data_IF_083099929309
#
_entry.id   IF_083099929309
#
_cell.length_a   1.000
_cell.length_b   1.000
_cell.length_c   1.000
_cell.angle_alpha   90.00
_cell.angle_beta   90.00
_cell.angle_gamma   90.00
#
_symmetry.space_group_name_H-M   'P 1'
#
loop_
_entity.id
_entity.type
_entity.pdbx_description
1 polymer ?
#
# COMPACT_ATOMS: atom_id res chain seq x y z
N UNK A 1 -18.36 6.76 18.00
CA UNK A 1 -16.73 6.76 17.03
C UNK A 1 -16.57 5.55 16.49
N UNK A 2 -16.42 4.07 17.31
CA UNK A 2 -15.93 2.91 16.83
C UNK A 2 -16.63 2.06 15.45
N UNK A 3 -18.21 2.78 15.85
CA UNK A 3 -18.73 2.21 14.43
C UNK A 3 -18.98 2.99 12.84
N UNK A 4 -18.21 4.36 12.93
CA UNK A 4 -17.75 4.88 11.95
C UNK A 4 -16.74 4.69 11.29
N UNK A 5 -15.71 4.41 12.38
CA UNK A 5 -14.36 3.90 11.75
C UNK A 5 -14.31 2.51 11.16
N UNK A 6 -15.51 1.61 11.73
CA UNK A 6 -15.23 0.19 10.97
C UNK A 6 -15.86 0.57 9.58
N UNK A 7 -16.58 1.06 9.36
CA UNK A 7 -17.84 1.40 7.93
C UNK A 7 -16.44 2.86 7.10
N UNK A 8 -16.53 3.24 7.37
CA UNK A 8 -14.97 3.82 6.84
C UNK A 8 -13.88 3.32 6.34
N UNK A 9 -13.28 2.38 7.25
CA UNK A 9 -12.43 0.89 7.02
C UNK A 9 -12.41 0.26 5.99
N UNK A 10 -13.74 0.21 5.99
CA UNK A 10 -14.30 -1.09 5.17
C UNK A 10 -14.42 -0.62 3.90
N UNK A 11 -15.39 0.54 3.73
CA UNK A 11 -15.68 1.19 2.26
C UNK A 11 -14.32 1.62 1.50
N UNK A 12 -13.03 2.29 2.31
CA UNK A 12 -11.81 2.39 1.81
C UNK A 12 -11.24 0.93 1.33
N UNK A 13 -11.05 0.31 2.06
CA UNK A 13 -10.47 -1.47 2.13
C UNK A 13 -11.42 -1.68 0.36
N UNK A 14 -12.49 -1.56 0.31
CA UNK A 14 -13.13 -2.05 -1.31
C UNK A 14 -13.15 -1.00 -1.74
N UNK A 15 -12.95 0.26 -1.79
CA UNK A 15 -12.80 1.21 -3.00
C UNK A 15 -11.55 0.88 -3.44
N UNK A 16 -10.13 0.66 -2.34
CA UNK A 16 -8.55 0.74 -2.64
C UNK A 16 -9.09 -0.77 -3.27
N UNK A 17 -9.56 -1.26 -2.98
CA UNK A 17 -9.39 -3.13 -4.07
C UNK A 17 -9.72 -2.68 -5.39
N UNK A 18 -11.14 -2.18 -5.52
CA UNK A 18 -11.52 -1.77 -6.80
C UNK A 18 -10.56 -0.91 -7.61
N UNK A 19 -10.23 0.40 -6.85
CA UNK A 19 -9.12 1.07 -7.64
C UNK A 19 -7.52 1.04 -7.71
N UNK A 20 -7.53 -0.43 -6.86
CA UNK A 20 -6.06 -1.00 -7.36
C UNK A 20 -6.02 -1.82 -8.74
N UNK A 21 -7.47 -2.49 -9.11
CA UNK A 21 -7.69 -3.62 -10.12
C UNK A 21 -7.61 -2.62 -11.33
N UNK A 22 -8.61 -1.38 -11.42
CA UNK A 22 -8.46 -0.04 -12.20
C UNK A 22 -6.89 0.25 -12.04
N UNK A 23 -6.12 0.62 -12.81
CA UNK A 23 -5.21 1.58 -12.63
C UNK A 23 -4.92 2.74 -12.36
N UNK A 24 -4.98 2.73 -10.56
CA UNK A 24 -5.60 3.26 -9.61
C UNK A 24 -4.68 3.03 -7.97
N UNK A 25 -4.88 4.13 -7.71
CA UNK A 25 -3.99 4.60 -6.21
C UNK A 25 -3.64 3.83 -5.09
N UNK A 26 -2.62 3.00 -5.33
CA UNK A 26 -2.58 1.63 -4.05
C UNK A 26 -2.28 2.21 -2.06
N UNK A 27 -2.21 3.66 -2.63
CA UNK A 27 -2.49 4.80 -1.53
C UNK A 27 -3.74 4.81 -1.17
N UNK A 28 -4.97 4.57 -1.29
CA UNK A 28 -6.30 4.28 -0.87
C UNK A 28 -6.57 2.95 0.14
N UNK A 29 -5.90 1.82 -0.71
CA UNK A 29 -5.40 0.61 0.11
C UNK A 29 -4.78 0.75 1.36
N UNK A 30 -4.02 1.48 1.49
CA UNK A 30 -2.96 1.96 2.27
C UNK A 30 -3.33 2.29 3.56
N UNK A 31 -4.16 3.55 3.20
CA UNK A 31 -5.36 4.63 4.12
C UNK A 31 -6.04 4.29 4.77
N UNK A 32 -6.67 3.30 3.88
CA UNK A 32 -7.85 2.16 4.34
C UNK A 32 -7.42 1.36 5.81
N UNK A 33 -6.40 0.21 5.11
CA UNK A 33 -6.01 -0.17 6.37
C UNK A 33 -4.98 0.47 7.82
N UNK A 34 -4.91 1.88 6.98
CA UNK A 34 -4.16 2.54 8.73
C UNK A 34 -5.48 2.87 9.15
N UNK A 35 -6.27 3.55 9.31
CA UNK A 35 -7.52 3.38 9.71
C UNK A 35 -8.16 2.05 10.29
N UNK A 36 -7.96 1.02 9.77
CA UNK A 36 -8.81 -0.14 10.11
C UNK A 36 -7.85 -0.51 11.43
N UNK A 37 -6.36 -0.50 11.53
CA UNK A 37 -5.28 -0.87 12.04
C UNK A 37 -5.53 -0.21 13.55
N UNK A 38 -5.93 0.79 13.43
CA UNK A 38 -6.33 1.37 14.79
C UNK A 38 -7.24 0.75 15.84
N UNK A 39 -8.15 0.22 15.09
CA UNK A 39 -9.19 -0.62 15.95
C UNK A 39 -8.68 -2.20 16.24
N UNK A 40 -8.01 -2.78 14.88
CA UNK A 40 -8.10 -4.19 14.39
C UNK A 40 -6.68 -4.83 14.62
N UNK A 41 -5.86 -5.36 15.27
CA UNK A 41 -4.55 -5.42 15.74
C UNK A 41 -3.71 -6.73 14.12
N UNK A 42 -4.57 -7.80 13.77
CA UNK A 42 -4.61 -8.23 12.55
C UNK A 42 -4.09 -7.32 11.09
N UNK A 43 -5.05 -6.20 10.98
CA UNK A 43 -4.79 -5.34 10.13
C UNK A 43 -3.78 -4.26 9.87
N UNK A 44 -2.68 -4.70 11.27
CA UNK A 44 -1.60 -3.97 11.46
C UNK A 44 -0.90 -4.88 10.86
N UNK A 45 -0.74 -5.73 10.89
CA UNK A 45 -0.05 -6.87 10.22
C UNK A 45 0.15 -6.83 8.73
N UNK A 46 -1.41 -6.44 8.06
CA UNK A 46 -1.46 -6.87 6.54
C UNK A 46 -1.00 -5.18 6.52
N UNK A 47 -0.91 -3.89 7.00
CA UNK A 47 -0.72 -2.58 6.87
C UNK A 47 1.00 -2.56 7.01
N UNK A 48 1.72 -3.38 7.95
CA UNK A 48 3.11 -3.78 7.78
C UNK A 48 3.34 -4.76 6.25
N UNK A 49 2.65 -5.66 6.00
CA UNK A 49 3.27 -6.63 4.81
C UNK A 49 2.85 -5.79 3.69
N UNK A 50 2.35 -4.64 3.20
CA UNK A 50 1.43 -4.14 2.03
C UNK A 50 2.88 -3.06 2.12
N UNK A 51 3.35 -2.37 2.81
CA UNK A 51 4.07 -0.65 3.52
C UNK A 51 5.64 -1.97 2.99
N UNK A 52 5.68 -3.11 3.75
CA UNK A 52 7.27 -3.69 3.17
C UNK A 52 7.09 -4.41 2.00
N UNK A 53 6.39 -4.57 1.23
CA UNK A 53 6.34 -5.38 0.20
C UNK A 53 6.94 -4.17 -1.14
N UNK A 54 6.07 -3.02 -1.00
CA UNK A 54 6.06 -1.54 -1.54
C UNK A 54 7.96 -1.30 -1.05
N UNK A 55 8.07 -1.29 -0.52
CA UNK A 55 9.39 -0.65 0.02
C UNK A 55 10.26 -1.66 -0.69
N UNK A 56 10.24 -2.43 -0.24
CA UNK A 56 10.94 -3.62 -1.37
C UNK A 56 11.12 -3.50 -3.00
N UNK A 57 9.70 -3.60 -3.78
CA UNK A 57 9.75 -3.32 -4.97
C UNK A 57 10.33 -2.13 -5.72
N UNK A 58 9.75 -0.92 -5.01
CA UNK A 58 10.79 0.60 -4.98
C UNK A 58 12.24 0.33 -4.81
N UNK A 59 12.84 -0.40 -3.96
CA UNK A 59 14.28 -0.78 -4.00
C UNK A 59 14.84 -1.38 -5.23
N UNK A 60 13.87 -2.18 -5.71
CA UNK A 60 14.29 -2.80 -6.72
C UNK A 60 13.97 -2.36 -8.19
N UNK A 61 13.18 -1.20 -8.31
CA UNK A 61 12.57 -0.34 -9.73
C UNK A 61 14.34 0.40 -9.23
N UNK A 62 14.53 1.02 -8.19
CA UNK A 62 15.78 2.30 -8.44
C UNK A 62 16.83 1.63 -8.89
N UNK A 63 16.95 0.48 -8.04
CA UNK A 63 18.13 -0.44 -8.43
C UNK A 63 18.23 -0.81 -9.63
N UNK A 64 17.65 -1.16 -10.22
CA UNK A 64 17.47 -1.34 -11.34
C UNK A 64 17.27 -0.15 -13.01
N UNK A 65 16.75 1.13 -12.49
CA UNK A 65 17.10 2.26 -12.95
C UNK A 65 18.74 2.67 -12.57
N UNK A 66 19.54 2.23 -11.77
CA UNK A 66 20.61 2.66 -11.46
C UNK A 66 21.69 1.85 -12.38
N UNK A 67 21.15 0.17 -12.30
CA UNK A 67 22.19 -0.63 -12.90
C UNK A 67 21.83 -0.05 -14.56
N UNK A 68 20.65 0.04 -15.43
CA UNK A 68 20.87 0.68 -16.93
C UNK A 68 21.42 2.52 -16.91
N UNK A 69 21.56 3.16 -15.89
CA UNK A 69 22.02 4.31 -16.13
C UNK A 69 23.62 4.05 -16.29
N UNK A 70 24.41 3.02 -15.30
CA UNK A 70 25.82 2.75 -15.26
C UNK A 70 26.19 1.89 -16.40
N UNK A 71 25.10 1.15 -16.99
CA UNK A 71 25.31 -0.08 -18.03
C UNK A 71 25.30 0.65 -19.31
N UNK A 72 24.90 2.20 -19.52
CA UNK A 72 24.79 2.91 -20.79
C UNK A 72 26.35 3.91 -20.61
N UNK A 73 26.79 4.26 -18.94
CA UNK A 73 27.86 5.13 -19.44
C UNK A 73 29.24 4.42 -19.93
N UNK A 74 29.26 3.14 -19.78
CA UNK A 74 29.99 1.87 -20.14
C UNK A 74 30.22 1.32 -21.81
#
# INVERSE_FOLDING_TARGET
MKIIRLTLGGLLLIAGILLTLLPGSILLLIGGLMLLSYDWPRARGWLKFSQATMRNSARKLDRFMLLRKLNKFK
#
